data_IF_615321603192
#
_entry.id   IF_615321603192
#
_cell.length_a   1.000
_cell.length_b   1.000
_cell.length_c   1.000
_cell.angle_alpha   90.00
_cell.angle_beta   90.00
_cell.angle_gamma   90.00
#
_symmetry.space_group_name_H-M   'P 1'
#
loop_
_entity.id
_entity.type
_entity.pdbx_description
1 polymer ?
#
# COMPACT_ATOMS: atom_id res chain seq x y z
N UNK A 1 -17.64 -10.15 13.09
CA UNK A 1 -15.88 -10.45 12.53
C UNK A 1 -15.95 -9.56 11.32
N UNK A 2 -14.86 -9.49 10.46
CA UNK A 2 -15.01 -8.94 9.17
C UNK A 2 -14.99 -9.66 8.30
N UNK A 3 -15.41 -9.85 7.40
CA UNK A 3 -14.86 -10.53 5.99
C UNK A 3 -13.66 -10.16 5.30
N UNK A 4 -12.58 -11.07 5.33
CA UNK A 4 -11.48 -10.89 4.93
C UNK A 4 -10.96 -11.49 3.86
N UNK A 5 -10.42 -11.50 2.76
CA UNK A 5 -9.44 -12.25 1.66
C UNK A 5 -8.08 -11.82 2.02
N UNK A 6 -7.04 -12.93 1.89
CA UNK A 6 -5.76 -12.78 2.14
C UNK A 6 -5.03 -12.98 0.44
N UNK A 7 -4.39 -12.73 -0.44
CA UNK A 7 -3.86 -12.95 -2.13
C UNK A 7 -2.45 -12.36 -1.33
N UNK A 8 -1.76 -13.10 -2.38
CA UNK A 8 -0.13 -13.26 -2.69
C UNK A 8 -0.24 -13.13 -3.81
N UNK A 9 0.29 -11.89 -4.01
CA UNK A 9 0.83 -11.65 -5.79
C UNK A 9 2.65 -11.30 -5.70
N UNK A 10 2.99 -11.92 -7.43
CA UNK A 10 4.41 -12.01 -7.45
C UNK A 10 4.69 -10.69 -8.49
N UNK A 11 5.51 -9.98 -8.35
CA UNK A 11 6.03 -8.21 -8.66
C UNK A 11 6.70 -7.55 -8.09
N UNK A 12 6.42 -6.33 -8.80
CA UNK A 12 7.26 -5.19 -7.77
C UNK A 12 6.09 -4.66 -7.14
N UNK A 13 6.14 -4.68 -5.18
CA UNK A 13 5.07 -4.40 -4.86
C UNK A 13 4.54 -3.59 -5.32
N UNK A 14 4.58 -2.39 -5.29
CA UNK A 14 3.91 -1.13 -5.84
C UNK A 14 3.19 -1.14 -7.14
N UNK A 15 3.66 -1.71 -8.22
CA UNK A 15 2.76 -1.80 -9.17
C UNK A 15 1.50 -2.97 -8.83
N UNK A 16 1.99 -4.20 -8.11
CA UNK A 16 0.75 -5.11 -7.77
C UNK A 16 -0.12 -4.56 -7.02
N UNK A 17 0.09 -3.38 -6.19
CA UNK A 17 -0.75 -2.86 -4.93
C UNK A 17 -2.24 -2.47 -5.87
N UNK A 18 -1.34 -1.36 -6.63
CA UNK A 18 -2.31 -0.80 -7.86
C UNK A 18 -2.96 -1.31 -8.91
N UNK A 19 -2.70 -2.17 -9.03
CA UNK A 19 -2.86 -3.00 -10.25
C UNK A 19 -4.63 -3.88 -9.60
N UNK A 20 -4.36 -4.28 -8.34
CA UNK A 20 -4.88 -5.03 -7.43
C UNK A 20 -6.06 -4.79 -7.32
N UNK A 21 -5.44 -3.48 -6.18
CA UNK A 21 -6.45 -2.61 -5.93
C UNK A 21 -7.37 -2.43 -7.56
N UNK A 22 -7.07 -1.55 -8.39
CA UNK A 22 -7.46 -1.26 -9.43
C UNK A 22 -8.70 -2.61 -10.15
N UNK A 23 -8.53 -4.23 -10.09
CA UNK A 23 -9.04 -5.01 -10.41
C UNK A 23 -10.34 -5.40 -9.59
N UNK A 24 -9.80 -5.03 -8.14
CA UNK A 24 -11.03 -5.54 -7.39
C UNK A 24 -12.01 -4.28 -7.00
N UNK A 25 -11.88 -3.13 -7.52
CA UNK A 25 -12.59 -1.84 -7.08
C UNK A 25 -12.52 -1.05 -6.14
N UNK A 26 -10.99 -1.63 -5.43
CA UNK A 26 -10.82 -0.45 -4.46
C UNK A 26 -11.37 0.78 -3.91
N UNK A 27 -11.99 0.86 -3.08
CA UNK A 27 -12.56 2.13 -2.78
C UNK A 27 -11.49 3.21 -1.82
N UNK A 28 -10.31 2.34 -1.38
CA UNK A 28 -9.39 2.49 -0.42
C UNK A 28 -8.28 2.01 -0.15
N UNK A 29 -7.17 2.25 0.01
CA UNK A 29 -6.02 1.57 -0.02
C UNK A 29 -5.32 2.22 1.24
N UNK A 30 -5.35 0.75 2.48
CA UNK A 30 -4.90 1.18 3.42
C UNK A 30 -3.16 0.61 4.10
N UNK A 31 -2.20 1.32 4.33
CA UNK A 31 -1.14 0.77 4.63
C UNK A 31 -0.40 1.89 5.20
N UNK A 32 1.29 1.38 5.41
CA UNK A 32 2.08 1.90 6.10
C UNK A 32 2.99 2.77 5.49
N UNK A 33 3.60 3.57 6.35
CA UNK A 33 4.52 4.56 5.83
C UNK A 33 5.48 3.90 5.74
N UNK A 34 5.76 3.14 6.29
CA UNK A 34 7.48 1.98 6.28
C UNK A 34 7.17 0.56 6.74
N UNK A 35 8.05 -0.56 6.06
CA UNK A 35 8.08 -1.98 6.24
C UNK A 35 8.91 -2.17 7.72
N UNK A 36 9.14 -3.65 7.35
CA UNK A 36 10.10 -3.95 8.35
C UNK A 36 11.73 -3.54 8.51
N UNK A 37 11.72 -3.02 7.35
CA UNK A 37 13.50 -2.19 7.27
C UNK A 37 13.93 -0.83 7.63
N UNK A 38 12.80 -0.29 8.02
CA UNK A 38 12.69 0.50 9.38
C UNK A 38 13.76 1.47 9.30
N UNK A 39 14.11 2.11 7.83
CA UNK A 39 15.16 3.02 7.83
C UNK A 39 14.40 4.58 8.98
N UNK A 40 15.22 4.77 9.75
CA UNK A 40 14.61 5.41 10.78
C UNK A 40 14.62 7.08 10.87
N UNK A 41 15.23 7.38 9.33
CA UNK A 41 15.07 9.13 8.91
C UNK A 41 14.45 9.04 7.91
N UNK A 42 13.74 8.37 7.24
CA UNK A 42 12.70 8.03 5.87
C UNK A 42 11.19 8.16 6.25
N UNK A 43 10.59 9.57 6.05
CA UNK A 43 9.20 10.02 6.51
C UNK A 43 8.25 9.10 5.84
N UNK A 44 8.88 8.57 4.64
CA UNK A 44 8.17 7.67 3.59
C UNK A 44 9.25 6.56 2.46
N UNK A 45 8.27 5.41 2.74
CA UNK A 45 8.80 4.46 2.11
C UNK A 45 8.49 4.20 0.70
N UNK A 46 9.85 3.60 -0.16
CA UNK A 46 9.97 4.07 -1.38
C UNK A 46 8.20 3.18 -2.06
N UNK A 47 7.76 1.99 -1.71
CA UNK A 47 6.86 1.80 -2.21
C UNK A 47 5.51 2.57 -1.81
N UNK A 48 5.69 2.84 -0.36
CA UNK A 48 3.94 3.72 -0.39
C UNK A 48 3.75 4.89 -0.71
N UNK A 49 5.33 5.73 -1.38
CA UNK A 49 5.57 6.90 -2.49
C UNK A 49 4.83 6.16 -3.59
N UNK A 50 5.44 5.54 -3.64
CA UNK A 50 4.68 5.20 -5.05
C UNK A 50 3.33 4.69 -5.48
N UNK A 51 2.73 3.92 -4.51
CA UNK A 51 1.26 3.65 -4.16
C UNK A 51 0.56 4.99 -4.27
N UNK A 52 1.13 5.93 -3.38
CA UNK A 52 0.18 7.60 -3.22
C UNK A 52 0.39 7.92 -4.75
N UNK A 53 0.90 8.03 -5.30
CA UNK A 53 1.07 8.72 -6.76
C UNK A 53 0.51 8.14 -8.00
N UNK A 54 0.39 6.54 -7.54
CA UNK A 54 -0.55 5.92 -9.02
C UNK A 54 -1.67 5.36 -8.40
N UNK A 55 -2.39 5.33 -7.59
CA UNK A 55 -3.59 4.88 -7.21
C UNK A 55 -4.16 5.44 -8.08
N UNK A 56 -5.19 4.95 -8.55
CA UNK A 56 -6.49 5.61 -8.70
C UNK A 56 -7.69 5.67 -7.67
N UNK A 57 -7.52 5.18 -6.79
CA UNK A 57 -8.24 5.41 -5.24
C UNK A 57 -7.65 5.83 -4.35
N UNK A 58 -8.76 6.67 -3.05
CA UNK A 58 -7.38 7.74 -1.79
C UNK A 58 -7.02 6.09 -1.33
N UNK A 59 -5.83 6.72 -0.40
CA UNK A 59 -4.63 6.20 -0.04
C UNK A 59 -4.59 6.72 1.58
N UNK A 60 -5.12 5.70 2.11
CA UNK A 60 -4.62 6.01 3.70
C UNK A 60 -3.60 5.47 4.44
N UNK A 61 -2.39 6.29 4.53
CA UNK A 61 -1.37 5.99 5.04
C UNK A 61 -1.11 5.79 6.49
N UNK A 62 -0.72 5.48 7.60
CA UNK A 62 -0.43 5.92 8.70
C UNK A 62 0.81 5.06 9.13
N UNK A 63 1.23 6.69 9.91
CA UNK A 63 2.50 6.74 10.48
C UNK A 63 2.71 6.12 12.05
N UNK A 64 3.46 4.82 12.46
CA UNK A 64 3.77 4.58 13.76
C UNK A 64 4.84 5.85 14.15
N UNK A 65 4.69 5.68 15.48
CA UNK A 65 6.02 6.77 16.19
C UNK A 65 7.09 5.81 16.48
#
# INVERSE_FOLDING_TARGET
GVDAVCNVLIGKPSEQIVEYANEIGAEVIVMTTHGYSGIEHVVLGSTTESVLRHSNCPVLSIRNK
#
